data_IF_740187296282
#
_entry.id   IF_740187296282
#
_cell.length_a   1.000
_cell.length_b   1.000
_cell.length_c   1.000
_cell.angle_alpha   90.00
_cell.angle_beta   90.00
_cell.angle_gamma   90.00
#
_symmetry.space_group_name_H-M   'P 1'
#
loop_
_entity.id
_entity.type
_entity.pdbx_description
1 polymer ?
#
# COMPACT_ATOMS: atom_id res chain seq x y z
N UNK A 1 -13.11 -26.69 16.57
CA UNK A 1 -11.56 -26.79 16.60
C UNK A 1 -11.57 -26.67 14.42
N UNK A 2 -10.36 -25.41 14.15
CA UNK A 2 -10.37 -25.22 13.16
C UNK A 2 -9.60 -26.12 12.04
N UNK A 3 -10.25 -26.06 10.79
CA UNK A 3 -9.36 -27.19 10.01
C UNK A 3 -8.21 -26.09 8.76
N UNK A 4 -7.25 -27.29 8.21
CA UNK A 4 -6.32 -26.22 7.82
C UNK A 4 -6.90 -25.49 6.65
N UNK A 5 -7.75 -25.68 5.74
CA UNK A 5 -7.81 -24.43 4.81
C UNK A 5 -9.02 -23.76 5.79
N UNK A 6 -9.74 -23.66 6.74
CA UNK A 6 -10.15 -22.64 7.59
C UNK A 6 -9.02 -21.71 8.16
N UNK A 7 -8.40 -22.28 8.63
CA UNK A 7 -7.20 -21.52 9.44
C UNK A 7 -6.57 -20.63 8.44
N UNK A 8 -5.99 -21.76 7.34
CA UNK A 8 -5.24 -20.48 5.95
C UNK A 8 -5.94 -19.42 5.62
N UNK A 9 -7.01 -19.77 4.92
CA UNK A 9 -8.61 -18.35 4.78
C UNK A 9 -8.36 -17.31 5.83
N UNK A 10 -8.31 -18.04 7.12
CA UNK A 10 -8.51 -17.11 8.02
C UNK A 10 -7.13 -15.83 8.58
N UNK A 11 -5.85 -16.77 8.10
CA UNK A 11 -4.22 -16.33 8.16
C UNK A 11 -4.66 -15.16 6.97
N UNK A 12 -5.47 -15.36 5.94
CA UNK A 12 -5.34 -14.55 4.83
C UNK A 12 -5.97 -13.21 5.34
N UNK A 13 -7.25 -13.15 5.73
CA UNK A 13 -8.09 -12.18 6.03
C UNK A 13 -7.50 -11.63 7.52
N UNK A 14 -7.05 -11.94 8.74
CA UNK A 14 -6.57 -11.65 9.82
C UNK A 14 -5.48 -10.69 9.66
N UNK A 15 -4.28 -11.28 9.00
CA UNK A 15 -3.57 -10.08 8.27
C UNK A 15 -3.78 -8.75 8.27
N UNK A 16 -4.81 -8.42 7.93
CA UNK A 16 -5.23 -7.01 7.12
C UNK A 16 -6.61 -6.46 8.40
N UNK A 17 -6.11 -7.04 9.20
CA UNK A 17 -7.52 -7.05 10.65
C UNK A 17 -6.43 -5.69 11.29
N UNK A 18 -7.03 -4.62 11.91
CA UNK A 18 -6.38 -3.56 12.71
C UNK A 18 -5.25 -3.91 14.17
N UNK A 19 -6.19 -5.14 14.46
CA UNK A 19 -5.26 -6.03 15.80
C UNK A 19 -5.45 -7.72 14.96
N UNK A 20 -4.35 -8.17 14.71
CA UNK A 20 -3.47 -9.32 14.49
C UNK A 20 -3.36 -10.29 15.16
N UNK A 21 -3.78 -11.32 15.95
CA UNK A 21 -3.67 -12.13 16.74
C UNK A 21 -4.08 -13.43 16.25
N UNK A 22 -3.72 -14.72 16.21
CA UNK A 22 -4.04 -16.06 16.37
C UNK A 22 -4.07 -16.48 17.69
N UNK A 23 -5.34 -17.16 18.09
CA UNK A 23 -5.74 -17.12 19.41
C UNK A 23 -6.66 -18.36 19.78
N UNK A 24 -6.51 -19.19 20.32
CA UNK A 24 -7.42 -20.74 20.81
C UNK A 24 -7.84 -21.25 21.89
N UNK A 25 -9.00 -21.75 22.25
CA UNK A 25 -9.26 -21.84 23.44
C UNK A 25 -8.38 -23.76 24.04
N UNK A 26 -9.07 -23.31 25.47
CA UNK A 26 -8.37 -24.78 26.11
C UNK A 26 -8.88 -25.96 25.84
N UNK A 27 -7.93 -26.64 25.60
CA UNK A 27 -7.71 -28.53 25.11
C UNK A 27 -8.39 -28.66 23.63
N UNK A 28 -8.34 -26.95 22.88
CA UNK A 28 -8.49 -27.81 21.45
C UNK A 28 -7.27 -27.72 20.90
N UNK A 29 -6.88 -28.41 19.49
CA UNK A 29 -6.03 -29.00 18.86
C UNK A 29 -4.67 -27.73 18.60
N UNK A 30 -3.36 -27.51 18.28
CA UNK A 30 -2.72 -26.37 18.05
C UNK A 30 -3.46 -25.76 16.53
N UNK A 31 -3.50 -24.43 16.73
CA UNK A 31 -3.30 -23.85 15.46
C UNK A 31 -2.78 -23.22 14.84
N UNK A 32 -1.42 -22.68 15.67
CA UNK A 32 -0.26 -21.60 14.96
C UNK A 32 0.25 -22.28 13.49
N UNK A 33 0.87 -21.43 12.77
CA UNK A 33 0.66 -21.57 11.49
C UNK A 33 1.99 -22.41 10.66
N UNK A 34 2.47 -23.08 11.91
CA UNK A 34 3.59 -24.01 11.40
C UNK A 34 3.11 -25.23 11.56
N UNK A 35 1.83 -25.68 12.32
CA UNK A 35 1.29 -26.58 12.50
C UNK A 35 0.71 -27.20 10.87
N UNK A 36 0.83 -26.57 10.05
CA UNK A 36 0.54 -27.15 8.54
C UNK A 36 1.21 -26.39 7.36
N UNK A 37 2.49 -27.21 6.59
CA UNK A 37 2.96 -26.41 5.36
C UNK A 37 2.32 -25.38 5.19
N UNK A 38 1.10 -25.74 4.58
CA UNK A 38 0.29 -24.86 3.28
C UNK A 38 -0.22 -23.57 4.04
N UNK A 39 -0.36 -23.55 5.65
CA UNK A 39 -0.68 -22.49 7.00
C UNK A 39 0.59 -21.75 7.08
N UNK A 40 1.76 -22.61 7.10
CA UNK A 40 2.85 -21.32 7.41
C UNK A 40 3.43 -20.74 6.07
N UNK A 41 3.16 -21.30 4.66
CA UNK A 41 3.20 -20.52 3.64
C UNK A 41 2.64 -19.10 3.51
N UNK A 42 1.34 -19.61 3.65
CA UNK A 42 0.07 -18.28 3.70
C UNK A 42 0.35 -17.31 4.32
N UNK A 43 0.87 -17.86 5.90
CA UNK A 43 1.41 -16.65 6.20
C UNK A 43 2.02 -15.63 6.99
N UNK A 44 3.30 -16.64 6.07
CA UNK A 44 4.39 -16.02 5.74
C UNK A 44 4.55 -14.74 4.74
N UNK A 45 3.71 -15.26 4.02
CA UNK A 45 3.12 -14.42 2.75
C UNK A 45 2.48 -13.15 3.21
N UNK A 46 1.01 -13.58 3.94
CA UNK A 46 0.38 -12.09 4.22
C UNK A 46 0.82 -11.36 5.73
N UNK A 47 1.18 -12.07 6.34
CA UNK A 47 2.21 -11.65 7.43
C UNK A 47 3.46 -10.33 6.99
N UNK A 48 4.29 -10.87 5.53
CA UNK A 48 4.90 -10.04 5.23
C UNK A 48 4.17 -8.93 4.75
N UNK A 49 3.03 -9.04 3.91
CA UNK A 49 2.80 -8.24 3.40
C UNK A 49 2.06 -6.90 4.80
N UNK A 50 1.39 -7.53 5.26
CA UNK A 50 1.02 -6.70 6.36
C UNK A 50 2.16 -5.69 7.16
N UNK A 51 3.49 -6.37 7.41
CA UNK A 51 4.82 -6.03 7.99
C UNK A 51 5.29 -5.01 6.98
N UNK A 52 5.09 -5.33 5.61
CA UNK A 52 5.68 -3.79 4.99
C UNK A 52 4.33 -2.59 4.46
N UNK A 53 3.32 -2.93 5.32
CA UNK A 53 2.00 -1.95 5.00
C UNK A 53 2.35 -1.49 6.76
N UNK A 54 3.25 -1.80 7.71
CA UNK A 54 2.86 -1.17 8.79
C UNK A 54 2.90 0.58 8.96
N UNK A 55 3.90 1.26 8.15
CA UNK A 55 3.85 2.35 8.04
C UNK A 55 2.81 3.11 7.80
N UNK A 56 1.55 2.47 6.55
CA UNK A 56 0.65 2.99 6.73
C UNK A 56 -0.13 2.58 7.49
N UNK A 57 -0.51 1.28 8.22
CA UNK A 57 -1.22 0.98 9.45
C UNK A 57 -1.48 2.28 10.14
N UNK A 58 0.21 2.39 10.74
CA UNK A 58 0.55 3.47 11.74
C UNK A 58 0.39 4.90 11.21
N UNK A 59 0.12 5.13 10.23
CA UNK A 59 -0.41 6.72 9.63
C UNK A 59 -2.14 6.81 9.67
N UNK A 60 -2.58 5.49 9.54
CA UNK A 60 -3.92 5.64 9.75
C UNK A 60 -4.38 5.49 11.02
N UNK A 61 -3.74 4.88 12.22
CA UNK A 61 -4.47 5.11 13.66
C UNK A 61 -3.78 6.47 13.94
N UNK A 62 -2.36 6.90 13.19
CA UNK A 62 -2.18 8.29 14.04
C UNK A 62 -3.55 9.20 13.56
N UNK A 63 -4.07 8.98 12.12
CA UNK A 63 -5.47 9.78 11.28
C UNK A 63 -6.32 9.41 12.45
N UNK A 64 -6.33 7.96 12.59
CA UNK A 64 -7.56 7.90 14.07
C UNK A 64 -7.65 8.58 15.34
N UNK A 65 -6.36 8.46 15.50
CA UNK A 65 -6.08 9.01 16.82
C UNK A 65 -6.55 10.84 16.79
N UNK A 66 -6.19 11.60 15.84
CA UNK A 66 -6.24 12.57 15.71
C UNK A 66 -7.27 13.47 15.15
N UNK A 67 -8.19 12.80 14.31
CA UNK A 67 -9.57 13.35 13.57
C UNK A 67 -10.47 11.82 13.61
N UNK A 68 -10.26 11.33 14.22
CA UNK A 68 -11.35 9.71 14.07
C UNK A 68 -11.52 9.24 12.91
N UNK A 69 -10.52 9.27 12.07
CA UNK A 69 -10.56 8.38 11.03
C UNK A 69 -10.69 7.19 11.45
N UNK A 70 -10.92 6.32 10.66
CA UNK A 70 -11.29 4.52 10.05
C UNK A 70 -9.41 4.13 9.52
N UNK A 71 -9.62 2.64 10.40
CA UNK A 71 -8.28 2.17 9.90
C UNK A 71 -8.89 0.96 8.97
N UNK A 72 -9.81 0.63 8.95
CA UNK A 72 -10.88 -0.33 8.62
C UNK A 72 -12.39 0.31 7.91
N UNK A 73 -12.07 0.26 7.09
CA UNK A 73 -13.53 1.33 6.51
C UNK A 73 -14.51 0.43 6.07
N UNK A 74 -15.48 0.28 5.71
CA UNK A 74 -16.47 -0.32 5.03
C UNK A 74 -16.66 0.64 3.87
N UNK A 75 -16.99 0.13 2.97
CA UNK A 75 -17.05 0.23 1.53
C UNK A 75 -17.77 1.73 1.44
N UNK A 76 -18.86 2.13 1.81
CA UNK A 76 -19.92 2.84 2.34
C UNK A 76 -19.21 4.25 2.99
N UNK A 77 -18.63 3.81 3.40
CA UNK A 77 -17.69 5.32 4.01
C UNK A 77 -16.95 6.06 2.86
N UNK A 78 -16.16 4.98 2.24
CA UNK A 78 -15.51 5.80 1.01
C UNK A 78 -16.56 6.25 -0.21
N UNK A 79 -17.95 5.67 -0.24
CA UNK A 79 -18.50 5.72 -1.28
C UNK A 79 -20.11 6.09 -0.48
N UNK A 80 -20.19 6.83 0.32
CA UNK A 80 -21.73 7.07 0.65
C UNK A 80 -22.90 7.42 -0.04
N UNK A 81 -22.81 7.79 -1.45
CA UNK A 81 -23.62 8.08 -2.20
C UNK A 81 -23.82 6.58 -2.99
N UNK A 82 -23.15 5.72 -2.96
CA UNK A 82 -23.60 4.68 -3.49
C UNK A 82 -24.60 3.83 -3.26
N UNK A 83 -25.74 3.71 -3.58
CA UNK A 83 -26.56 2.22 -2.49
C UNK A 83 -25.94 0.88 -2.80
N UNK A 84 -25.27 0.67 -3.59
CA UNK A 84 -24.26 -0.61 -3.81
C UNK A 84 -23.33 -1.01 -2.84
N UNK A 85 -22.77 -0.02 -2.38
CA UNK A 85 -21.73 -0.12 -1.27
C UNK A 85 -22.39 -0.25 0.05
N UNK A 86 -23.50 -0.01 0.14
CA UNK A 86 -24.09 0.12 1.34
C UNK A 86 -24.61 -0.95 1.89
N UNK A 87 -24.45 -2.46 1.14
CA UNK A 87 -25.06 -3.15 1.11
C UNK A 87 -23.53 -4.35 1.29
N UNK A 88 -22.37 -4.11 1.12
CA UNK A 88 -21.14 -4.77 1.07
C UNK A 88 -20.68 -4.83 2.69
N UNK A 89 -20.64 -6.28 2.61
CA UNK A 89 -20.18 -6.42 4.22
C UNK A 89 -19.07 -7.73 4.00
N UNK A 90 -19.32 -7.96 2.77
CA UNK A 90 -17.91 -9.31 2.83
C UNK A 90 -16.49 -8.95 1.96
N UNK A 91 -16.42 -7.60 2.07
CA UNK A 91 -15.36 -6.71 1.69
C UNK A 91 -15.37 -5.68 2.58
N UNK A 92 -13.80 -4.45 2.91
CA UNK A 92 -13.16 -3.96 3.18
C UNK A 92 -11.86 -2.64 2.94
N UNK A 93 -12.17 -1.46 2.87
CA UNK A 93 -11.06 -0.51 2.82
C UNK A 93 -9.91 -0.95 3.89
N UNK A 94 -8.95 -0.74 3.64
CA UNK A 94 -7.63 -0.55 4.71
C UNK A 94 -7.50 1.20 4.07
N UNK A 95 -7.72 1.54 5.23
CA UNK A 95 -7.84 3.52 4.78
C UNK A 95 -8.51 3.20 3.49
N UNK A 96 -8.13 4.41 2.62
CA UNK A 96 -8.84 4.99 1.55
C UNK A 96 -7.92 3.89 0.25
N UNK A 97 -6.88 3.79 0.33
CA UNK A 97 -6.20 3.29 -1.13
C UNK A 97 -6.03 1.34 -1.39
N UNK A 98 -6.05 0.74 0.14
CA UNK A 98 -6.92 -1.04 -0.57
C UNK A 98 -7.90 -1.46 -0.30
N UNK A 99 -8.47 -2.42 -1.63
CA UNK A 99 -9.82 -2.90 -1.40
C UNK A 99 -9.51 -4.29 -1.13
N UNK A 100 -10.03 -4.94 -0.07
CA UNK A 100 -9.43 -6.62 0.75
C UNK A 100 -10.48 -7.27 0.13
N UNK A 101 -10.54 -8.66 -0.26
CA UNK A 101 -11.92 -8.99 -0.82
C UNK A 101 -11.20 -10.48 -0.22
N UNK A 102 -11.73 -11.34 0.78
CA UNK A 102 -11.73 -12.54 1.42
C UNK A 102 -12.52 -13.34 0.70
N UNK A 103 -12.21 -14.76 0.84
CA UNK A 103 -12.68 -16.05 0.83
C UNK A 103 -13.11 -16.35 1.73
N UNK A 104 -14.34 -16.29 2.25
CA UNK A 104 -15.21 -16.31 3.17
C UNK A 104 -16.35 -17.78 2.73
N UNK A 105 -16.07 -18.75 2.45
CA UNK A 105 -16.93 -20.10 2.15
C UNK A 105 -16.12 -21.22 2.01
N UNK A 106 -16.05 -21.86 2.71
CA UNK A 106 -15.17 -23.29 2.61
C UNK A 106 -15.50 -24.19 0.96
N UNK A 107 -14.21 -24.42 0.92
CA UNK A 107 -13.56 -25.09 -0.80
C UNK A 107 -13.80 -24.08 -2.03
N UNK A 108 -14.21 -22.55 -1.94
CA UNK A 108 -14.09 -22.04 -2.77
C UNK A 108 -12.80 -21.51 -2.91
N UNK A 109 -12.75 -21.23 -4.57
CA UNK A 109 -10.81 -20.51 -5.83
C UNK A 109 -12.03 -19.24 -5.59
N UNK A 110 -12.44 -18.46 -5.50
CA UNK A 110 -13.42 -17.48 -6.45
C UNK A 110 -13.49 -16.62 -5.34
N UNK A 111 -14.03 -14.94 -5.49
CA UNK A 111 -14.53 -14.34 -4.73
C UNK A 111 -16.28 -14.21 -5.40
N UNK A 112 -17.08 -14.52 -5.01
CA UNK A 112 -17.90 -14.69 -5.74
C UNK A 112 -18.92 -13.10 -5.86
N UNK A 113 -19.30 -12.67 -6.80
CA UNK A 113 -20.04 -10.95 -6.85
C UNK A 113 -19.16 -10.26 -6.08
N UNK A 114 -17.80 -10.10 -5.81
CA UNK A 114 -17.32 -8.85 -5.25
C UNK A 114 -17.82 -7.80 -6.09
N UNK A 115 -17.99 -6.26 -4.98
CA UNK A 115 -18.03 -5.41 -5.62
C UNK A 115 -16.68 -4.42 -5.70
N UNK A 116 -16.86 -4.20 -7.16
CA UNK A 116 -15.44 -3.20 -7.18
C UNK A 116 -15.98 -1.43 -7.55
N UNK A 117 -15.86 -0.78 -6.87
CA UNK A 117 -16.39 0.72 -6.82
C UNK A 117 -15.76 1.23 -7.83
N UNK A 118 -16.41 2.43 -8.10
CA UNK A 118 -15.58 3.52 -9.41
C UNK A 118 -14.15 3.70 -9.18
N UNK A 119 -13.97 3.77 -10.81
CA UNK A 119 -12.32 4.20 -10.56
C UNK A 119 -11.32 3.68 -11.13
N UNK A 120 -10.34 3.36 -11.19
CA UNK A 120 -9.27 2.48 -11.44
C UNK A 120 -9.18 1.86 -10.17
N UNK A 121 -8.41 0.35 -10.27
CA UNK A 121 -7.65 -0.57 -9.36
C UNK A 121 -6.55 -1.06 -9.83
N UNK A 122 -5.45 -1.50 -9.07
CA UNK A 122 -4.59 -2.02 -9.66
C UNK A 122 -4.06 -3.50 -8.51
N UNK A 123 -3.82 -4.14 -9.37
CA UNK A 123 -3.37 -5.44 -8.39
C UNK A 123 -2.25 -5.39 -7.63
N UNK A 124 -2.27 -5.71 -6.22
CA UNK A 124 -0.87 -5.45 -5.45
C UNK A 124 -0.16 -6.43 -5.60
N UNK A 125 -0.27 -7.46 -5.89
CA UNK A 125 0.98 -8.46 -6.48
C UNK A 125 1.56 -7.93 -6.97
N UNK A 126 0.69 -8.32 -8.84
CA UNK A 126 1.16 -8.10 -10.19
C UNK A 126 1.81 -6.27 -10.28
N UNK A 127 0.93 -5.47 -9.75
CA UNK A 127 1.15 -4.21 -9.88
C UNK A 127 0.74 -3.44 -11.24
N UNK A 128 -0.32 -4.43 -11.41
CA UNK A 128 -0.72 -4.05 -12.84
C UNK A 128 -2.46 -3.68 -12.52
N UNK A 129 -2.91 -2.89 -13.65
CA UNK A 129 -4.11 -2.29 -13.73
C UNK A 129 -5.37 -3.60 -14.11
N UNK A 130 -6.39 -4.05 -12.44
CA UNK A 130 -7.06 -5.01 -12.53
C UNK A 130 -8.36 -4.66 -13.30
N UNK A 131 -8.96 -3.46 -12.97
CA UNK A 131 -10.21 -2.64 -13.05
C UNK A 131 -10.01 -1.77 -13.28
N UNK A 132 -11.11 -1.21 -14.56
CA UNK A 132 -11.14 0.51 -15.17
C UNK A 132 -12.86 0.73 -15.10
N UNK A 133 -13.29 0.56 -13.89
CA UNK A 133 -14.66 1.10 -13.91
C UNK A 133 -14.92 2.05 -13.93
N UNK A 134 -16.00 2.54 -15.06
CA UNK A 134 -16.29 3.51 -15.88
C UNK A 134 -17.73 3.42 -15.25
N UNK A 135 -18.13 2.79 -15.11
CA UNK A 135 -19.70 2.54 -14.58
C UNK A 135 -19.80 3.86 -13.27
N UNK A 136 -20.51 4.64 -12.97
CA UNK A 136 -20.65 5.54 -11.90
C UNK A 136 -21.21 4.71 -10.32
N UNK A 137 -21.50 3.32 -11.16
CA UNK A 137 -22.51 2.65 -9.77
C UNK A 137 -21.51 1.58 -9.38
N UNK A 138 -19.85 1.65 -9.78
CA UNK A 138 -19.45 0.08 -9.85
C UNK A 138 -19.97 -1.00 -10.36
N UNK A 139 -19.16 -1.93 -10.28
CA UNK A 139 -19.54 -3.41 -10.77
C UNK A 139 -19.20 -4.62 -10.28
N UNK A 140 -20.03 -5.85 -10.10
CA UNK A 140 -19.86 -6.82 -9.38
C UNK A 140 -19.17 -7.72 -10.26
N UNK A 141 -17.92 -8.19 -9.92
CA UNK A 141 -17.06 -9.38 -10.53
C UNK A 141 -16.83 -10.57 -9.93
N UNK A 142 -16.52 -11.52 -10.38
CA UNK A 142 -16.32 -13.15 -9.72
C UNK A 142 -14.24 -12.82 -9.64
N UNK A 143 -14.13 -12.67 -8.69
CA UNK A 143 -12.47 -12.39 -8.60
C UNK A 143 -11.66 -14.02 -8.19
N UNK A 144 -10.65 -14.11 -8.86
CA UNK A 144 -9.94 -15.72 -8.65
C UNK A 144 -9.66 -15.55 -7.28
N UNK A 145 -9.39 -16.38 -6.68
CA UNK A 145 -8.55 -16.49 -4.98
C UNK A 145 -8.62 -18.21 -4.92
N UNK A 146 -7.30 -18.28 -5.72
CA UNK A 146 -6.87 -19.90 -5.57
C UNK A 146 -6.12 -19.69 -4.43
N UNK A 147 -6.04 -21.03 -3.32
CA UNK A 147 -6.11 -21.27 -1.78
C UNK A 147 -4.63 -20.60 -1.48
N UNK A 148 -3.68 -20.53 -2.06
CA UNK A 148 -2.69 -19.08 -1.58
C UNK A 148 -2.72 -17.96 -2.15
N UNK A 149 -3.67 -16.97 -2.19
CA UNK A 149 -4.03 -15.64 -3.15
C UNK A 149 -5.39 -15.44 -2.52
N UNK A 150 -5.45 -14.34 -2.16
CA UNK A 150 -6.25 -13.42 -1.74
C UNK A 150 -6.60 -12.35 -2.63
N UNK A 151 -8.02 -11.86 -2.99
CA UNK A 151 -7.70 -10.27 -3.85
C UNK A 151 -7.73 -9.18 -2.75
N UNK A 152 -6.51 -8.53 -3.37
CA UNK A 152 -6.23 -7.19 -2.97
C UNK A 152 -5.68 -6.17 -4.31
N UNK A 153 -6.29 -5.14 -3.91
CA UNK A 153 -6.59 -3.95 -5.18
C UNK A 153 -5.81 -2.67 -4.33
N UNK A 154 -5.13 -2.02 -5.29
CA UNK A 154 -4.67 -0.83 -4.52
C UNK A 154 -5.52 0.33 -5.34
N UNK A 155 -6.05 1.38 -4.53
CA UNK A 155 -6.84 2.06 -5.46
C UNK A 155 -6.25 3.19 -5.88
N UNK A 156 -6.10 3.57 -7.63
CA UNK A 156 -5.82 4.59 -8.12
C UNK A 156 -6.18 5.60 -7.33
N UNK A 157 -5.16 7.15 -7.54
CA UNK A 157 -5.65 7.95 -6.33
C UNK A 157 -4.77 8.08 -5.18
N UNK A 158 -3.99 6.59 -4.78
CA UNK A 158 -3.49 6.66 -3.52
C UNK A 158 -1.62 6.62 -3.72
N UNK A 159 -1.28 7.29 -2.91
CA UNK A 159 0.25 6.74 -2.25
C UNK A 159 0.34 5.91 -1.11
N UNK A 160 0.83 4.64 -0.94
CA UNK A 160 0.94 3.76 0.25
C UNK A 160 2.34 4.08 0.54
N UNK A 161 2.82 4.06 1.81
CA UNK A 161 3.81 4.66 2.41
C UNK A 161 4.31 2.66 2.66
N UNK A 162 5.89 2.02 2.61
CA UNK A 162 5.74 0.69 2.61
C UNK A 162 7.69 0.82 3.32
N UNK A 163 7.69 -0.37 4.11
CA UNK A 163 9.35 -0.31 4.23
C UNK A 163 9.10 -2.24 3.78
N UNK A 164 10.61 -2.37 4.13
CA UNK A 164 11.04 -4.29 3.69
C UNK A 164 10.86 -4.44 4.79
N UNK A 165 9.83 -5.57 5.01
CA UNK A 165 9.12 -6.52 5.80
C UNK A 165 10.25 -7.05 6.78
N UNK A 166 10.50 -7.35 8.30
CA UNK A 166 11.38 -8.27 8.70
C UNK A 166 10.50 -9.20 9.65
N UNK A 167 11.33 -10.00 10.65
CA UNK A 167 10.36 -10.57 11.17
C UNK A 167 9.63 -10.24 12.78
N UNK A 168 10.61 -8.72 12.68
CA UNK A 168 9.88 -7.96 14.12
C UNK A 168 9.83 -6.47 13.45
N UNK A 169 8.89 -5.76 14.58
CA UNK A 169 8.58 -4.62 14.27
C UNK A 169 9.84 -3.59 14.62
N UNK A 170 10.46 -4.00 15.38
CA UNK A 170 11.90 -3.57 15.98
C UNK A 170 12.89 -3.44 14.58
N UNK A 171 13.34 -4.55 13.93
CA UNK A 171 13.79 -4.95 12.90
C UNK A 171 13.06 -3.87 11.69
N UNK A 172 12.11 -4.24 11.22
CA UNK A 172 11.03 -3.02 10.63
C UNK A 172 11.20 -2.08 10.15
N UNK A 173 11.17 -1.23 11.35
CA UNK A 173 11.49 0.23 11.43
C UNK A 173 12.32 0.19 11.13
N UNK A 174 13.57 0.31 11.40
CA UNK A 174 15.14 0.35 10.78
C UNK A 174 15.22 -0.05 9.47
N UNK A 175 14.50 -0.62 8.44
CA UNK A 175 14.31 -0.88 7.57
C UNK A 175 14.06 0.06 5.99
N UNK A 176 14.74 0.45 5.08
CA UNK A 176 14.66 1.42 3.83
C UNK A 176 13.55 1.32 3.67
N UNK A 177 12.27 2.67 3.49
CA UNK A 177 11.20 2.68 3.16
C UNK A 177 10.90 2.74 1.61
N UNK A 178 10.07 3.03 1.18
CA UNK A 178 9.42 3.06 -0.23
C UNK A 178 8.00 3.46 -0.57
N UNK A 179 7.64 3.94 -1.53
CA UNK A 179 6.46 4.64 -1.72
C UNK A 179 5.98 3.88 -2.71
N UNK A 180 4.34 3.51 -2.98
CA UNK A 180 4.17 3.04 -4.09
C UNK A 180 2.61 3.79 -4.75
N UNK A 181 2.84 4.93 -5.62
CA UNK A 181 2.24 5.81 -6.32
C UNK A 181 0.99 5.01 -7.22
N UNK A 182 -0.24 4.48 -6.98
CA UNK A 182 -0.91 4.70 -7.89
C UNK A 182 -1.75 5.54 -8.50
N UNK A 183 -1.51 5.91 -9.82
CA UNK A 183 -2.49 7.66 -10.48
C UNK A 183 -4.05 6.75 -10.68
N UNK A 184 -4.55 7.65 -10.48
CA UNK A 184 -5.94 7.81 -11.14
C UNK A 184 -6.06 7.90 -12.40
N UNK A 185 -7.48 8.12 -13.10
CA UNK A 185 -8.08 8.56 -14.24
C UNK A 185 -7.72 9.63 -14.83
N UNK A 186 -7.56 10.74 -13.60
CA UNK A 186 -7.33 12.15 -13.94
C UNK A 186 -5.49 12.74 -13.51
N UNK A 187 -4.85 11.48 -13.33
CA UNK A 187 -3.50 11.61 -13.18
C UNK A 187 -2.89 11.85 -11.67
N UNK A 188 -3.44 11.67 -10.93
CA UNK A 188 -3.06 11.97 -9.71
C UNK A 188 -3.39 11.22 -8.70
N UNK A 189 -2.21 11.02 -7.67
CA UNK A 189 -2.57 10.50 -6.55
C UNK A 189 -2.18 11.35 -5.00
N UNK A 190 -2.51 10.92 -3.67
CA UNK A 190 -2.36 11.29 -2.54
C UNK A 190 -1.89 10.80 -1.80
N UNK A 191 -1.15 10.70 -0.96
CA UNK A 191 -0.80 10.09 0.30
C UNK A 191 0.04 10.88 1.73
N UNK A 192 -0.07 9.80 2.71
CA UNK A 192 0.95 10.86 4.18
C UNK A 192 1.63 9.54 4.45
N UNK A 193 2.62 10.05 5.46
CA UNK A 193 3.37 9.05 6.51
C UNK A 193 3.26 9.68 7.68
N UNK A 194 3.07 9.20 8.70
CA UNK A 194 3.24 10.20 10.00
C UNK A 194 4.26 8.73 10.43
N UNK A 195 5.40 9.46 11.06
CA UNK A 195 6.45 8.91 12.24
C UNK A 195 7.32 9.75 13.27
N UNK A 196 7.08 8.87 14.29
CA UNK A 196 7.47 9.16 15.69
C UNK A 196 8.70 7.74 16.16
N UNK A 197 8.86 7.69 17.58
CA UNK A 197 9.08 6.65 18.12
C UNK A 197 8.50 5.30 18.21
N UNK A 198 7.33 5.17 18.11
CA UNK A 198 6.67 4.17 18.18
C UNK A 198 6.37 3.81 19.60
N UNK A 199 6.61 4.70 20.61
CA UNK A 199 6.58 3.95 22.18
C UNK A 199 5.89 5.06 22.87
N UNK A 200 6.29 6.10 22.77
CA UNK A 200 6.06 7.15 23.60
C UNK A 200 4.65 7.45 23.99
N UNK A 201 3.84 7.49 25.14
CA UNK A 201 2.57 7.52 25.05
C UNK A 201 2.78 9.33 24.99
N UNK A 202 3.34 10.12 25.17
CA UNK A 202 3.08 11.64 24.86
C UNK A 202 4.10 12.14 23.93
N UNK A 203 4.10 11.79 22.36
CA UNK A 203 4.77 12.34 21.36
C UNK A 203 5.18 13.75 21.12
N UNK A 204 4.11 14.50 21.89
CA UNK A 204 4.12 15.94 21.93
C UNK A 204 4.62 16.54 20.60
N UNK A 205 5.65 17.03 20.06
CA UNK A 205 6.12 17.73 19.03
C UNK A 205 6.67 16.75 18.57
N UNK A 206 7.57 15.59 18.70
CA UNK A 206 8.41 14.33 18.76
C UNK A 206 7.81 13.72 17.76
N UNK A 207 7.68 14.24 16.32
CA UNK A 207 6.94 13.64 15.43
C UNK A 207 7.67 14.11 14.06
N UNK A 208 7.34 13.14 12.60
CA UNK A 208 7.34 13.82 11.42
C UNK A 208 6.35 13.06 10.23
N UNK A 209 5.68 14.47 9.78
CA UNK A 209 4.60 14.17 9.22
C UNK A 209 4.64 14.68 7.60
N UNK A 210 4.74 13.63 6.72
CA UNK A 210 4.86 13.83 5.38
C UNK A 210 3.40 13.85 4.42
N UNK A 211 3.81 15.16 3.55
CA UNK A 211 2.13 14.44 2.38
C UNK A 211 2.58 14.46 1.05
N UNK A 212 2.42 13.04 0.56
CA UNK A 212 2.64 13.07 -0.47
C UNK A 212 1.45 13.13 -1.75
N UNK A 213 2.00 14.17 -2.77
CA UNK A 213 1.11 14.33 -4.05
C UNK A 213 1.92 13.94 -5.18
N UNK A 214 0.68 12.92 -6.08
CA UNK A 214 1.71 13.45 -7.58
C UNK A 214 0.07 13.55 -8.33
N UNK A 215 1.09 14.16 -9.51
CA UNK A 215 -0.44 15.12 -10.42
C UNK A 215 0.50 15.06 -11.57
N UNK A 216 -0.94 15.00 -13.32
CA UNK A 216 -0.34 15.44 -14.43
C UNK A 216 0.80 13.92 -15.17
N UNK A 217 0.54 13.23 -14.54
CA UNK A 217 1.13 11.66 -14.88
C UNK A 217 3.02 11.75 -14.79
N UNK A 218 3.18 13.08 -13.83
CA UNK A 218 4.93 13.24 -14.19
C UNK A 218 5.46 14.22 -13.38
N UNK A 219 4.38 14.24 -12.28
CA UNK A 219 4.96 15.06 -11.31
C UNK A 219 4.39 14.31 -9.72
N UNK A 220 5.39 14.18 -9.04
CA UNK A 220 5.73 13.68 -7.32
C UNK A 220 6.65 14.42 -6.40
N UNK A 221 5.73 15.02 -5.27
CA UNK A 221 6.19 15.60 -5.05
C UNK A 221 5.78 15.26 -3.05
N UNK A 222 6.87 15.08 -2.19
CA UNK A 222 7.00 15.09 -0.67
C UNK A 222 6.80 16.50 -0.25
N UNK A 223 5.99 16.87 0.95
CA UNK A 223 6.03 18.34 1.49
C UNK A 223 5.80 17.51 3.23
N UNK A 224 7.39 17.86 3.44
CA UNK A 224 7.29 17.99 5.03
C UNK A 224 6.34 18.73 6.04
N UNK A 225 5.34 18.83 6.66
CA UNK A 225 4.43 19.89 7.36
C UNK A 225 5.39 19.68 8.61
N UNK A 226 6.05 18.89 9.26
CA UNK A 226 6.60 18.90 10.51
C UNK A 226 7.43 17.59 10.45
N UNK A 227 8.72 17.92 11.23
CA UNK A 227 10.09 17.72 10.84
C UNK A 227 10.67 17.22 12.17
N UNK A 228 10.17 17.30 13.18
CA UNK A 228 11.10 17.24 14.37
C UNK A 228 10.88 15.74 15.13
N UNK A 229 11.14 14.66 14.27
CA UNK A 229 11.72 13.61 14.32
C UNK A 229 12.39 12.77 13.09
N UNK A 230 13.60 12.47 13.23
CA UNK A 230 14.79 12.30 12.89
C UNK A 230 15.23 10.90 13.34
N UNK A 231 15.00 9.38 12.74
CA UNK A 231 15.84 8.77 13.47
C UNK A 231 17.17 8.00 12.05
N UNK A 232 17.16 8.62 11.21
CA UNK A 232 17.42 8.31 10.10
C UNK A 232 17.55 7.38 8.86
N UNK A 233 15.59 6.98 8.99
CA UNK A 233 15.12 6.49 8.13
C UNK A 233 15.26 7.32 6.66
N UNK A 234 15.58 6.26 5.51
CA UNK A 234 15.45 7.21 4.11
C UNK A 234 14.13 6.12 3.19
N UNK A 235 13.92 7.33 2.37
CA UNK A 235 12.95 6.41 1.07
C UNK A 235 14.25 5.83 -0.07
N UNK A 236 14.31 4.78 -0.20
CA UNK A 236 15.10 4.73 -0.89
C UNK A 236 14.82 3.81 -2.34
N UNK A 237 13.21 3.84 -2.24
CA UNK A 237 12.81 3.23 -3.58
C UNK A 237 11.42 3.68 -3.70
N UNK A 238 10.95 4.01 -5.01
CA UNK A 238 9.91 4.82 -5.37
C UNK A 238 8.93 3.64 -6.34
N UNK A 239 7.90 2.95 -6.90
CA UNK A 239 7.06 2.15 -7.65
C UNK A 239 6.08 3.31 -8.46
N UNK A 240 5.66 3.29 -9.03
CA UNK A 240 4.65 4.44 -9.90
C UNK A 240 3.69 3.32 -10.71
N UNK A 241 2.63 3.71 -11.17
CA UNK A 241 1.99 2.65 -11.72
C UNK A 241 0.85 3.06 -12.45
N UNK A 242 0.45 3.09 -13.39
CA UNK A 242 -0.63 3.93 -14.22
C UNK A 242 -0.51 4.86 -15.06
N UNK A 243 1.17 4.82 -15.62
CA UNK A 243 1.75 5.64 -16.42
C UNK A 243 1.29 5.16 -17.67
N UNK A 244 0.79 6.29 -19.02
CA UNK A 244 0.32 6.04 -20.28
C UNK A 244 1.65 5.87 -20.95
N UNK A 245 2.73 5.88 -20.86
CA UNK A 245 4.10 5.58 -21.47
C UNK A 245 3.52 4.19 -22.60
N UNK A 246 4.36 4.46 -23.62
CA UNK A 246 4.18 3.05 -24.44
C UNK A 246 5.37 2.23 -24.35
N UNK A 247 6.78 3.11 -24.54
CA UNK A 247 8.10 2.31 -24.37
C UNK A 247 8.83 3.00 -23.42
N UNK A 248 9.59 2.57 -22.94
CA UNK A 248 10.92 3.04 -21.78
C UNK A 248 11.41 4.15 -22.74
N UNK A 249 11.82 4.10 -23.74
CA UNK A 249 12.61 5.12 -23.96
C UNK A 249 11.87 7.03 -23.82
N UNK A 250 10.64 6.62 -23.80
CA UNK A 250 9.64 7.68 -23.08
C UNK A 250 9.74 8.41 -21.75
N UNK A 251 10.57 7.51 -21.24
CA UNK A 251 10.63 7.54 -19.45
C UNK A 251 12.41 8.20 -19.13
N UNK A 252 12.33 9.55 -19.20
CA UNK A 252 13.16 10.07 -18.74
C UNK A 252 12.85 11.57 -17.32
N UNK A 253 13.64 10.93 -16.09
CA UNK A 253 13.70 11.43 -14.85
C UNK A 253 14.39 12.50 -15.62
N UNK A 254 13.54 14.12 -15.25
CA UNK A 254 13.93 15.13 -15.25
C UNK A 254 14.68 15.46 -14.43
N UNK A 255 14.68 15.91 -13.07
CA UNK A 255 14.55 16.30 -11.80
C UNK A 255 14.36 15.78 -10.97
N UNK A 256 15.14 15.49 -10.14
CA UNK A 256 14.87 15.08 -8.25
C UNK A 256 15.57 16.76 -7.67
N UNK A 257 15.07 17.50 -6.72
CA UNK A 257 15.11 18.58 -5.75
C UNK A 257 14.88 17.95 -4.65
N UNK A 258 15.96 18.44 -3.87
CA UNK A 258 15.75 18.27 -2.69
C UNK A 258 16.08 19.58 -1.75
N UNK A 259 14.40 20.22 -1.30
CA UNK A 259 14.69 21.50 -0.69
C UNK A 259 14.85 22.76 -1.69
N UNK A 260 14.25 22.49 -2.89
CA UNK A 260 14.70 23.12 -4.26
C UNK A 260 15.98 23.37 -4.56
N UNK A 261 16.90 22.56 -4.29
CA UNK A 261 18.61 22.13 -4.81
C UNK A 261 17.62 20.87 -5.96
N UNK A 262 18.58 21.14 -7.00
CA UNK A 262 18.37 20.05 -8.08
C UNK A 262 19.75 19.04 -7.97
N UNK A 263 19.67 17.54 -7.93
CA UNK A 263 19.93 16.81 -7.56
C UNK A 263 20.54 16.28 -9.04
N UNK A 264 22.41 16.05 -9.03
CA UNK A 264 22.48 15.14 -9.82
C UNK A 264 22.88 13.83 -9.64
N UNK A 265 21.37 12.96 -10.70
CA UNK A 265 21.20 11.56 -10.75
C UNK A 265 22.45 10.53 -11.40
N UNK A 266 23.58 11.24 -11.38
CA UNK A 266 24.61 10.51 -11.18
C UNK A 266 25.39 10.46 -10.23
N UNK A 267 25.09 11.13 -9.26
CA UNK A 267 25.95 11.50 -7.90
C UNK A 267 25.34 11.43 -6.53
N UNK A 268 24.15 11.22 -6.27
CA UNK A 268 23.59 11.40 -5.13
C UNK A 268 24.15 9.85 -3.90
N UNK A 269 25.05 10.59 -2.73
CA UNK A 269 25.42 9.75 -1.85
C UNK A 269 27.06 8.57 -2.43
N UNK A 270 27.56 8.84 -3.00
CA UNK A 270 28.60 7.79 -4.03
C UNK A 270 27.72 6.68 -4.77
N UNK A 271 26.50 6.84 -5.10
CA UNK A 271 25.83 5.64 -5.97
C UNK A 271 24.96 6.32 -6.82
N UNK A 272 24.58 5.86 -7.88
CA UNK A 272 23.79 6.52 -9.04
C UNK A 272 22.11 5.48 -8.80
N UNK A 273 21.28 7.00 -8.87
CA UNK A 273 19.90 6.85 -8.82
C UNK A 273 19.47 5.71 -9.95
N UNK A 274 19.07 4.59 -10.03
CA UNK A 274 18.60 3.56 -11.21
C UNK A 274 16.84 3.75 -11.25
N UNK A 275 16.74 4.07 -12.53
CA UNK A 275 15.14 3.66 -12.61
C UNK A 275 15.18 2.78 -13.69
N UNK A 276 13.98 1.84 -13.96
CA UNK A 276 13.34 1.22 -14.52
C UNK A 276 11.88 1.25 -15.38
N UNK A 277 11.45 1.09 -16.06
CA UNK A 277 9.93 0.94 -17.11
C UNK A 277 9.94 -0.10 -17.14
N UNK A 278 8.62 -0.94 -16.79
CA UNK A 278 8.03 -1.93 -17.46
C UNK A 278 7.38 -1.57 -17.96
N UNK A 279 7.29 -1.78 -19.13
CA UNK A 279 6.08 -1.84 -20.65
C UNK A 279 4.91 -2.61 -20.43
N UNK A 280 5.42 -3.92 -20.14
CA UNK A 280 3.94 -4.51 -19.56
C UNK A 280 3.27 -4.35 -18.76
N UNK A 281 4.06 -3.72 -17.57
CA UNK A 281 2.53 -3.77 -16.43
C UNK A 281 2.83 -1.92 -16.10
N UNK A 282 3.37 -1.38 -17.32
CA UNK A 282 3.10 0.18 -17.03
C UNK A 282 4.12 1.06 -15.61
N UNK A 283 4.92 0.46 -15.62
CA UNK A 283 5.92 0.48 -13.77
C UNK A 283 6.84 1.05 -13.96
N UNK A 284 6.67 1.74 -13.61
CA UNK A 284 8.01 2.84 -13.29
C UNK A 284 8.62 2.71 -11.58
N UNK A 285 10.22 2.20 -11.96
CA UNK A 285 10.69 2.08 -10.32
C UNK A 285 11.71 2.66 -10.40
N UNK A 286 12.04 3.29 -8.97
CA UNK A 286 13.18 3.96 -8.90
C UNK A 286 13.85 3.52 -8.26
N UNK A 287 15.33 3.61 -7.67
CA UNK A 287 16.00 2.70 -6.30
C UNK A 287 16.95 3.78 -6.29
N UNK A 288 18.04 3.57 -4.93
CA UNK A 288 19.05 4.03 -4.68
C UNK A 288 19.11 5.25 -4.20
N UNK A 289 17.58 5.95 -3.70
CA UNK A 289 17.09 7.10 -3.89
C UNK A 289 17.54 8.19 -2.42
N UNK A 290 18.06 7.02 -1.53
CA UNK A 290 18.38 7.28 0.16
C UNK A 290 18.18 8.69 0.68
N UNK A 291 17.23 9.14 0.33
CA UNK A 291 16.63 10.80 0.76
C UNK A 291 15.79 10.31 1.95
N UNK A 292 16.20 11.14 3.34
CA UNK A 292 15.70 11.28 4.31
C UNK A 292 14.43 11.58 4.56
N UNK A 293 13.55 10.93 5.12
CA UNK A 293 12.41 11.05 5.53
C UNK A 293 11.63 12.58 5.48
N UNK A 294 12.68 12.78 6.78
CA UNK A 294 12.21 14.58 7.07
C UNK A 294 12.52 15.51 6.45
N UNK A 295 12.91 15.37 4.78
CA UNK A 295 13.54 16.45 3.90
C UNK A 295 12.31 16.17 2.92
N UNK A 296 11.69 17.50 2.46
CA UNK A 296 11.23 17.70 1.32
C UNK A 296 11.60 17.45 -0.34
N UNK A 297 10.65 16.79 -1.19
CA UNK A 297 11.43 16.59 -2.29
C UNK A 297 10.58 16.89 -3.76
N UNK A 298 10.90 17.13 -4.55
CA UNK A 298 10.26 17.00 -5.98
C UNK A 298 10.85 16.38 -6.78
N UNK A 299 10.11 14.94 -7.53
CA UNK A 299 10.48 14.16 -8.60
C UNK A 299 9.69 14.39 -10.00
N UNK A 300 10.47 15.09 -10.79
CA UNK A 300 9.63 14.96 -12.19
C UNK A 300 10.05 14.07 -13.38
N UNK A 301 9.26 14.29 -14.79
CA UNK A 301 9.72 12.65 -15.60
C UNK A 301 8.86 13.58 -17.03
N UNK A 302 9.34 13.28 -18.00
CA UNK A 302 9.15 13.44 -19.34
C UNK A 302 7.70 13.00 -19.19
N UNK A 303 6.76 13.70 -19.36
CA UNK A 303 5.11 13.44 -19.90
C UNK A 303 5.60 12.41 -20.93
N UNK A 304 4.62 11.35 -21.18
CA UNK A 304 4.83 9.98 -22.44
C UNK A 304 3.44 10.85 -23.19
N UNK A 305 4.37 11.08 -24.76
CA UNK A 305 3.85 11.29 -25.26
C UNK A 305 2.75 9.92 -25.72
N UNK A 306 1.67 10.18 -26.04
CA UNK A 306 0.79 8.93 -26.36
C UNK A 306 0.48 8.74 -28.00
#
# INVERSE_FOLDING_TARGET
>A
MATEELCLRWMQLGSFYPFMRNHNSLQEEPQEPYNWPSVAKTSRKYIGIRYSLLPYYYTLFYKAHVNGSLVLRPLFIEYPHLKSALVVDRQFMLGDGILVSPVLQQKHTVVYSAYIPPGIWYDFYRQTVSYEVRDPKGIHQDLNAPLHEMPIHIRGGSIIPMTQPKMTTTESRNSNYHILVAFDLDGKAKGNLYLDDGESLNVEVKYTYIIYKAYNWNVLIANVEWDKYDNGAVLYKIVILGLKCQNSDQVKIKNLKLNDVTIGLNNYGNESIIWKFDENTRKLTLEGLKIKLNVGWNLTWEICKI
#
